data_IF_063213520063
#
_entry.id   IF_063213520063
#
_cell.length_a   1.000
_cell.length_b   1.000
_cell.length_c   1.000
_cell.angle_alpha   90.00
_cell.angle_beta   90.00
_cell.angle_gamma   90.00
#
_symmetry.space_group_name_H-M   'P 1'
#
loop_
_entity.id
_entity.type
_entity.pdbx_description
1 polymer ?
#
# COMPACT_ATOMS: atom_id res chain seq x y z
N UNK A 1 9.67 12.33 -13.10
CA UNK A 1 8.60 12.56 -11.97
C UNK A 1 8.90 12.42 -10.18
N UNK A 2 7.93 13.71 -9.57
CA UNK A 2 8.39 13.16 -8.36
C UNK A 2 7.12 12.72 -7.58
N UNK A 3 7.32 11.23 -6.96
CA UNK A 3 6.76 10.17 -6.00
C UNK A 3 6.89 10.53 -4.52
N UNK A 4 5.36 11.04 -3.92
CA UNK A 4 5.08 11.14 -2.69
C UNK A 4 5.00 10.02 -2.12
N UNK A 5 5.07 9.09 -2.19
CA UNK A 5 4.19 7.66 -1.84
C UNK A 5 5.03 6.55 -3.11
N UNK A 6 5.53 5.73 -2.73
CA UNK A 6 6.08 4.12 -3.49
C UNK A 6 6.35 3.50 -1.82
N UNK A 7 5.88 2.14 -2.91
CA UNK A 7 5.62 0.96 -2.91
C UNK A 7 6.49 -0.02 -3.55
N UNK A 8 7.62 -0.75 -2.90
CA UNK A 8 8.60 -1.50 -3.55
C UNK A 8 8.40 -2.98 -3.40
N UNK A 9 7.84 -3.55 -3.94
CA UNK A 9 7.51 -5.34 -3.74
C UNK A 9 7.10 -5.72 -2.31
N UNK A 10 6.06 -4.71 -2.31
CA UNK A 10 5.14 -5.25 -1.51
C UNK A 10 4.35 -6.46 -0.77
N UNK A 11 4.15 -7.10 -0.01
CA UNK A 11 3.62 -8.31 0.13
C UNK A 11 2.54 -8.44 1.24
N UNK A 12 1.59 -8.71 1.55
CA UNK A 12 1.04 -8.68 2.57
C UNK A 12 0.02 -10.30 3.01
N UNK A 13 -0.01 -10.68 4.02
CA UNK A 13 -0.77 -11.64 4.32
C UNK A 13 -1.76 -11.48 5.57
N UNK A 14 -3.03 -11.69 5.46
CA UNK A 14 -4.05 -11.13 6.66
C UNK A 14 -3.53 -12.50 7.82
N UNK A 15 -4.23 -11.89 9.08
CA UNK A 15 -3.69 -12.77 10.08
C UNK A 15 -4.12 -14.18 10.08
N UNK A 16 -5.21 -14.31 9.19
CA UNK A 16 -5.72 -15.67 9.02
C UNK A 16 -5.55 -16.75 8.09
N UNK A 17 -3.86 -15.98 7.35
CA UNK A 17 -3.21 -15.97 6.26
C UNK A 17 -3.85 -16.05 5.04
N UNK A 18 -4.37 -15.24 4.02
CA UNK A 18 -5.14 -15.09 3.36
C UNK A 18 -3.94 -14.38 2.39
N UNK A 19 -3.72 -14.40 1.40
CA UNK A 19 -2.32 -13.50 0.71
C UNK A 19 -3.18 -12.50 0.06
N UNK A 20 -3.12 -10.85 0.04
CA UNK A 20 -3.65 -9.71 -0.78
C UNK A 20 -3.16 -9.53 -1.40
N UNK A 21 -1.73 -8.91 -1.03
CA UNK A 21 -0.92 -8.83 -2.37
C UNK A 21 0.37 -9.27 -2.29
N UNK A 22 0.69 -9.64 -3.29
CA UNK A 22 2.32 -10.16 -3.52
C UNK A 22 3.15 -9.66 -4.71
N UNK A 23 4.52 -9.02 -4.17
CA UNK A 23 5.51 -8.29 -5.19
C UNK A 23 4.88 -6.93 -5.63
N UNK A 24 3.97 -6.17 -4.76
CA UNK A 24 3.12 -5.05 -5.45
C UNK A 24 4.51 -4.03 -5.60
N UNK A 25 4.35 -3.15 -6.50
CA UNK A 25 5.12 -1.77 -6.99
C UNK A 25 4.59 -1.10 -7.31
N UNK A 26 4.60 0.38 -6.69
CA UNK A 26 3.55 1.42 -7.11
C UNK A 26 4.19 2.74 -6.64
N UNK A 27 3.36 3.70 -7.67
CA UNK A 27 4.03 5.07 -6.94
C UNK A 27 2.82 5.96 -7.31
N UNK A 28 2.54 6.92 -6.13
CA UNK A 28 1.86 7.99 -6.40
C UNK A 28 2.40 9.21 -6.67
N UNK A 29 2.08 10.38 -7.24
CA UNK A 29 2.38 11.74 -7.08
C UNK A 29 1.49 12.79 -6.59
N UNK A 30 1.17 13.99 -7.32
CA UNK A 30 0.56 14.45 -6.71
C UNK A 30 -0.78 14.63 -7.27
N UNK A 31 -1.04 13.59 -8.44
CA UNK A 31 -2.58 13.93 -8.90
C UNK A 31 -2.94 12.83 -8.03
N UNK A 32 -4.27 13.40 -7.99
CA UNK A 32 -5.64 12.53 -7.46
C UNK A 32 -5.52 11.11 -8.25
N UNK A 33 -5.42 10.44 -6.88
CA UNK A 33 -5.49 8.58 -7.55
C UNK A 33 -6.44 7.72 -7.11
N UNK A 34 -7.16 7.35 -7.54
CA UNK A 34 -8.62 6.64 -7.32
C UNK A 34 -8.20 4.69 -7.25
N UNK A 35 -8.27 4.51 -5.93
CA UNK A 35 -7.87 3.02 -5.43
C UNK A 35 -9.67 2.35 -5.76
N UNK A 36 -9.98 1.86 -6.43
CA UNK A 36 -10.61 0.50 -6.92
C UNK A 36 -10.73 -0.73 -6.89
N UNK A 37 -11.92 -0.86 -6.61
CA UNK A 37 -11.71 -2.69 -6.41
C UNK A 37 -13.44 -3.39 -5.61
N UNK A 38 -13.66 -4.87 -5.74
CA UNK A 38 -14.72 -4.74 -4.98
C UNK A 38 -14.22 -4.87 -3.48
N UNK A 39 -15.22 -5.13 -2.92
CA UNK A 39 -14.88 -5.22 -1.74
C UNK A 39 -14.25 -6.51 -0.92
N UNK A 40 -13.46 -6.29 0.05
CA UNK A 40 -12.71 -7.22 0.56
C UNK A 40 -11.20 -7.60 -0.27
N UNK A 41 -10.99 -6.70 -1.16
CA UNK A 41 -9.90 -7.27 -1.72
C UNK A 41 -8.48 -5.97 -1.84
N UNK A 42 -8.67 -6.03 -0.25
CA UNK A 42 -7.68 -5.34 0.21
C UNK A 42 -7.18 -3.81 0.34
N UNK A 43 -7.77 -3.23 -0.43
CA UNK A 43 -8.29 -1.37 -0.29
C UNK A 43 -7.76 -0.58 0.78
N UNK A 44 -8.67 -0.95 1.97
CA UNK A 44 -8.40 -0.69 3.36
C UNK A 44 -6.90 -0.91 3.84
N UNK A 45 -6.82 -2.88 3.58
CA UNK A 45 -5.50 -2.97 4.28
C UNK A 45 -4.34 -2.19 3.42
N UNK A 46 -4.30 -1.70 2.04
CA UNK A 46 -3.42 -1.05 0.77
C UNK A 46 -3.26 0.31 2.28
N UNK A 47 -3.94 1.04 2.09
CA UNK A 47 -4.21 2.53 2.35
C UNK A 47 -3.34 2.08 4.28
N UNK A 48 -3.87 1.17 5.22
CA UNK A 48 -3.23 1.39 6.43
C UNK A 48 -1.57 0.72 6.08
N UNK A 49 -1.54 -0.36 5.59
CA UNK A 49 0.18 -0.44 5.15
C UNK A 49 0.66 0.65 4.71
N UNK A 50 0.21 1.29 4.03
CA UNK A 50 1.12 3.35 3.53
C UNK A 50 0.89 4.00 4.59
N UNK A 51 0.06 3.47 5.50
CA UNK A 51 0.59 4.60 6.35
C UNK A 51 1.33 4.34 7.67
N UNK A 52 1.71 3.06 7.44
CA UNK A 52 2.51 2.07 8.70
C UNK A 52 1.98 2.14 9.58
N UNK A 53 0.75 1.61 9.57
CA UNK A 53 -0.45 1.16 10.76
C UNK A 53 -0.70 -0.46 10.40
N UNK A 54 -0.41 -1.27 9.74
CA UNK A 54 0.21 -2.47 9.73
C UNK A 54 1.58 -2.99 9.35
N UNK A 55 2.38 -3.96 10.06
CA UNK A 55 3.40 -4.53 9.43
C UNK A 55 3.41 -5.23 8.29
N UNK A 56 4.20 -5.14 7.31
CA UNK A 56 4.51 -5.43 6.05
C UNK A 56 5.23 -6.79 6.00
N UNK A 57 4.73 -8.23 5.35
CA UNK A 57 5.47 -9.25 5.31
C UNK A 57 6.86 -8.89 4.70
N UNK A 58 6.73 -7.98 3.30
CA UNK A 58 7.99 -7.67 2.95
C UNK A 58 8.02 -6.67 2.17
N UNK A 59 8.76 -5.73 1.44
CA UNK A 59 8.79 -4.61 0.63
C UNK A 59 8.76 -3.64 1.85
N UNK A 60 8.97 -2.18 1.10
CA UNK A 60 9.21 -0.95 1.70
C UNK A 60 8.15 -0.24 1.19
N UNK A 61 7.39 0.62 2.06
CA UNK A 61 7.14 2.06 1.88
C UNK A 61 7.75 3.23 1.97
N UNK A 62 8.11 4.12 1.55
CA UNK A 62 8.78 5.13 1.38
C UNK A 62 7.44 6.76 1.26
N UNK A 63 7.18 7.27 1.66
CA UNK A 63 6.59 8.74 2.34
C UNK A 63 6.96 9.92 2.12
N UNK A 64 7.11 10.45 1.11
CA UNK A 64 8.13 12.07 1.26
C UNK A 64 6.44 13.14 1.67
N UNK A 65 6.09 13.64 2.73
CA UNK A 65 5.23 14.27 3.49
C UNK A 65 4.73 13.67 4.93
N UNK A 66 3.50 14.38 4.75
CA UNK A 66 2.68 13.55 6.13
C UNK A 66 0.80 13.72 5.70
N UNK A 67 0.58 12.67 6.41
CA UNK A 67 -0.78 12.52 6.55
C UNK A 67 -1.45 13.52 7.38
N UNK A 68 -2.34 14.35 7.00
CA UNK A 68 -3.19 15.12 7.96
C UNK A 68 -4.53 14.78 8.67
#
# INVERSE_FOLDING_TARGET
MSSFITLDGLSYKTPEGRGLFDNLTLAFGAERTGLVGRNGVGKTTLLRLMLGELQLASGTVSMRGRVG
#
